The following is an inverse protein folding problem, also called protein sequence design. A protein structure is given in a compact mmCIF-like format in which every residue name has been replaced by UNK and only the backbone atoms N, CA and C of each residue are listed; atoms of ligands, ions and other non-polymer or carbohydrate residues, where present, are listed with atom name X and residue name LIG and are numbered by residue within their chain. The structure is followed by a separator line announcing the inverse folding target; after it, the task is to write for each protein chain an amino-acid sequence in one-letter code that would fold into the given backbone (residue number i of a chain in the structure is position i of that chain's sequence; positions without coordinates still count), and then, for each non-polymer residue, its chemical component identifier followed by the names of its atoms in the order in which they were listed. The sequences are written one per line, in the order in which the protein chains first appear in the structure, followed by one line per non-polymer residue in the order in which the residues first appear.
data_IF_472563257226
#
_entry.id   IF_472563257226
#
_cell.length_a   1.000
_cell.length_b   1.000
_cell.length_c   1.000
_cell.angle_alpha   90.00
_cell.angle_beta   90.00
_cell.angle_gamma   90.00
#
_symmetry.space_group_name_H-M   'P 1'
#
loop_
_entity.id
_entity.type
_entity.pdbx_description
1 polymer ?
#
# COMPACT_ATOMS: atom_id res chain seq x y z
N UNK A 1 27.20 -13.09 -0.66
CA UNK A 1 25.72 -12.05 0.06
C UNK A 1 25.08 -11.95 -1.78
N UNK A 2 24.07 -12.83 -2.00
CA UNK A 2 23.15 -12.41 -2.85
C UNK A 2 21.80 -11.63 -2.71
N UNK A 3 21.52 -10.80 -3.15
CA UNK A 3 20.19 -10.41 -3.52
C UNK A 3 18.97 -10.90 -4.61
N UNK A 4 18.02 -11.20 -3.65
CA UNK A 4 17.17 -12.17 -4.41
C UNK A 4 15.82 -11.11 -4.73
N UNK A 5 15.56 -9.95 -4.14
CA UNK A 5 14.47 -8.83 -4.32
C UNK A 5 14.63 -8.00 -3.68
N UNK A 6 14.55 -6.42 -4.12
CA UNK A 6 14.64 -5.26 -3.68
C UNK A 6 13.64 -4.03 -4.18
N UNK A 7 13.00 -4.12 -3.07
CA UNK A 7 11.70 -2.43 -3.49
C UNK A 7 12.31 -1.23 -2.72
N UNK A 8 11.87 -0.54 -3.39
CA UNK A 8 12.07 1.11 -2.62
C UNK A 8 10.86 1.67 -2.56
N UNK A 9 10.48 3.06 -1.52
CA UNK A 9 9.33 2.88 -1.50
C UNK A 9 9.22 4.28 -2.26
N UNK A 10 8.90 4.80 -2.88
CA UNK A 10 9.31 5.90 -3.97
C UNK A 10 8.44 6.95 -3.79
N UNK A 11 7.18 6.70 -3.29
CA UNK A 11 6.17 7.22 -3.45
C UNK A 11 6.01 8.40 -2.04
N UNK A 12 7.02 8.00 -1.17
CA UNK A 12 6.96 8.48 0.08
C UNK A 12 7.54 9.65 0.22
N UNK A 13 7.18 10.89 1.32
CA UNK A 13 8.65 11.58 1.73
C UNK A 13 9.65 11.06 2.19
N UNK A 14 10.95 12.17 1.87
CA UNK A 14 12.28 11.51 2.18
C UNK A 14 12.14 10.73 3.80
N UNK A 15 11.47 11.62 4.66
CA UNK A 15 11.45 10.64 6.35
C UNK A 15 11.01 9.27 6.48
N UNK A 16 10.36 8.85 5.28
CA UNK A 16 9.81 7.73 5.40
C UNK A 16 10.04 6.56 4.21
N UNK A 17 11.10 7.09 2.91
CA UNK A 17 11.64 6.11 2.47
C UNK A 17 13.19 5.25 2.62
N UNK A 18 12.72 4.35 2.67
CA UNK A 18 13.48 2.84 2.73
C UNK A 18 13.58 2.00 1.47
N UNK A 19 14.42 1.37 1.51
CA UNK A 19 14.51 0.16 0.74
C UNK A 19 14.29 -0.69 1.45
N UNK A 20 13.73 -2.17 0.68
CA UNK A 20 13.70 -3.28 1.42
C UNK A 20 14.39 -4.54 0.54
N UNK A 21 15.33 -4.97 0.62
CA UNK A 21 15.85 -5.73 0.35
C UNK A 21 16.24 -7.45 0.37
N UNK A 22 15.54 -8.46 0.23
CA UNK A 22 15.98 -10.02 0.41
C UNK A 22 17.13 -10.52 0.09
N UNK A 23 18.28 -10.70 0.83
CA UNK A 23 19.52 -10.87 0.79
C UNK A 23 19.43 -12.26 1.07
N UNK A 24 20.43 -13.33 0.72
CA UNK A 24 20.72 -14.83 1.08
C UNK A 24 21.82 -14.33 1.67
N UNK A 25 22.04 -15.06 2.49
CA UNK A 25 23.77 -15.02 3.01
C UNK A 25 24.44 -17.06 3.90
N UNK A 26 24.87 -17.41 3.22
CA UNK A 26 25.19 -18.98 3.64
C UNK A 26 23.75 -19.53 3.75
N UNK A 27 23.29 -19.58 3.03
CA UNK A 27 21.60 -20.35 2.63
C UNK A 27 20.75 -19.77 4.10
N UNK A 28 20.86 -18.96 4.21
CA UNK A 28 19.47 -17.88 5.22
C UNK A 28 19.22 -16.99 4.22
N UNK A 29 18.24 -16.39 4.31
CA UNK A 29 17.55 -15.58 4.17
C UNK A 29 16.76 -13.98 5.15
N UNK A 30 17.67 -13.24 4.67
CA UNK A 30 17.08 -12.23 5.22
C UNK A 30 16.15 -10.96 4.81
N UNK A 31 15.09 -10.07 5.12
CA UNK A 31 14.64 -8.62 5.05
C UNK A 31 15.54 -7.85 5.29
N UNK A 32 16.18 -7.10 4.73
CA UNK A 32 17.05 -5.59 5.46
C UNK A 32 16.24 -4.50 4.40
N UNK A 33 16.27 -3.76 5.58
CA UNK A 33 15.75 -3.03 5.15
C UNK A 33 16.55 -1.67 5.89
N UNK A 34 16.60 -0.58 4.65
CA UNK A 34 17.50 0.41 5.07
C UNK A 34 17.04 2.13 4.57
N UNK A 35 17.27 2.89 5.63
CA UNK A 35 16.55 4.49 5.20
C UNK A 35 17.33 4.89 4.21
N UNK A 36 17.15 5.95 2.82
CA UNK A 36 17.32 5.96 1.35
C UNK A 36 18.30 7.34 1.58
N UNK A 37 16.92 7.95 2.67
CA UNK A 37 17.99 9.44 3.56
C UNK A 37 17.84 9.44 4.59
N UNK A 38 18.74 10.50 5.02
CA UNK A 38 19.08 10.43 6.47
C UNK A 38 18.17 10.80 7.53
N UNK A 39 17.18 11.46 6.98
CA UNK A 39 15.92 11.93 7.32
C UNK A 39 14.86 10.85 7.95
N UNK A 40 15.28 9.56 6.93
CA UNK A 40 14.54 8.48 6.82
C UNK A 40 15.16 7.42 8.24
N UNK A 41 16.15 7.59 8.98
CA UNK A 41 16.85 6.69 10.22
C UNK A 41 15.78 6.91 11.61
N UNK A 42 15.18 8.08 11.69
CA UNK A 42 13.99 8.00 12.71
C UNK A 42 13.10 6.98 12.34
N UNK A 43 12.36 7.17 11.14
CA UNK A 43 11.74 5.89 10.96
C UNK A 43 11.78 4.74 10.98
N UNK A 44 13.04 4.67 10.60
CA UNK A 44 13.61 3.34 10.62
C UNK A 44 14.02 2.69 12.15
N UNK A 45 14.48 3.30 12.81
CA UNK A 45 14.70 3.33 14.15
C UNK A 45 13.10 2.96 15.27
N UNK A 46 12.22 3.47 15.07
CA UNK A 46 11.57 3.24 15.44
C UNK A 46 10.41 1.94 15.11
N UNK A 47 11.22 1.58 13.85
CA UNK A 47 10.45 0.17 13.75
C UNK A 47 11.01 -1.19 15.03
N UNK A 48 12.56 -0.78 15.20
CA UNK A 48 12.81 -1.80 16.43
C UNK A 48 12.45 -1.13 17.59
N UNK A 49 11.90 -0.19 17.73
CA UNK A 49 10.87 0.14 18.76
C UNK A 49 9.47 -0.93 18.93
N UNK A 50 8.48 -0.71 17.24
CA UNK A 50 7.54 -1.23 17.65
C UNK A 50 7.85 -2.63 17.44
N UNK A 51 8.67 -3.36 17.47
CA UNK A 51 8.67 -5.00 17.27
C UNK A 51 8.35 -5.28 18.85
N UNK A 52 9.34 -4.84 19.73
CA UNK A 52 9.06 -4.40 21.51
C UNK A 52 7.77 -4.40 21.82
N UNK A 53 6.83 -3.37 21.42
CA UNK A 53 5.49 -2.40 21.74
C UNK A 53 4.60 -3.95 21.62
N UNK A 54 4.70 -4.39 20.11
CA UNK A 54 3.69 -5.24 19.65
C UNK A 54 3.95 -6.37 20.13
N UNK A 55 5.06 -6.91 20.29
CA UNK A 55 4.83 -8.16 21.38
C UNK A 55 4.21 -8.01 22.62
N UNK A 56 4.41 -6.92 23.30
CA UNK A 56 3.57 -7.07 24.81
C UNK A 56 1.85 -6.56 24.31
N UNK A 57 1.46 -5.99 23.40
CA UNK A 57 0.10 -5.67 22.29
C UNK A 57 -0.31 -6.76 21.92
N UNK A 58 0.46 -7.73 21.20
CA UNK A 58 -0.34 -9.00 20.40
C UNK A 58 0.28 -10.22 20.64
N UNK A 59 -0.25 -10.84 22.30
CA UNK A 59 0.72 -12.29 22.46
C UNK A 59 0.34 -13.53 21.46
N UNK A 60 -0.96 -13.31 21.04
CA UNK A 60 -1.41 -14.45 20.03
C UNK A 60 -0.48 -14.82 18.56
N UNK A 61 0.31 -13.43 18.08
CA UNK A 61 0.72 -13.30 17.25
C UNK A 61 2.40 -12.77 17.37
N UNK A 62 2.73 -14.16 16.78
CA UNK A 62 4.35 -13.80 16.84
C UNK A 62 5.47 -12.33 16.05
N UNK A 63 5.34 -11.54 16.33
CA UNK A 63 6.39 -10.60 16.09
C UNK A 63 7.37 -11.02 14.73
N UNK A 64 7.77 -10.34 13.82
CA UNK A 64 9.20 -10.84 13.01
C UNK A 64 10.27 -10.62 13.55
N UNK A 65 11.24 -11.24 14.23
CA UNK A 65 12.39 -10.51 14.61
C UNK A 65 13.12 -9.64 13.89
N UNK A 66 13.86 -8.77 14.65
CA UNK A 66 14.33 -7.86 13.96
C UNK A 66 15.70 -7.07 14.82
N UNK A 67 16.87 -7.24 14.39
CA UNK A 67 18.27 -6.50 14.71
C UNK A 67 18.97 -5.38 13.88
N UNK A 68 19.03 -4.83 14.95
CA UNK A 68 20.00 -3.34 13.84
C UNK A 68 22.05 -3.72 14.10
N UNK A 69 22.05 -3.48 12.47
CA UNK A 69 23.53 -3.86 12.61
C UNK A 69 23.68 -2.51 11.67
N UNK A 70 24.92 -1.34 12.11
CA UNK A 70 25.13 -0.08 11.50
C UNK A 70 23.90 0.84 11.59
N UNK A 71 23.50 1.01 10.62
CA UNK A 71 22.40 1.62 10.10
C UNK A 71 21.30 1.59 8.99
N UNK A 72 21.29 -0.08 9.41
CA UNK A 72 20.34 -1.31 8.81
C UNK A 72 19.40 -1.95 9.77
N UNK A 73 18.34 -2.71 9.56
CA UNK A 73 17.58 -3.42 10.24
C UNK A 73 17.75 -4.67 9.54
N UNK A 74 17.95 -5.83 10.04
CA UNK A 74 18.15 -6.93 9.53
C UNK A 74 16.81 -8.01 10.23
N UNK A 75 15.99 -7.71 9.32
CA UNK A 75 14.39 -8.85 9.62
C UNK A 75 14.73 -10.81 9.49
N UNK A 76 14.28 -11.16 10.75
CA UNK A 76 14.27 -13.08 9.94
C UNK A 76 13.62 -12.92 8.45
N UNK A 77 13.72 -13.71 7.32
CA UNK A 77 12.66 -14.08 6.53
C UNK A 77 11.82 -15.52 7.05
N UNK A 78 10.33 -14.74 7.24
CA UNK A 78 9.42 -15.79 7.39
C UNK A 78 8.91 -16.20 6.61
N UNK A 79 9.08 -18.14 6.65
CA UNK A 79 8.52 -19.23 5.51
C UNK A 79 6.64 -18.94 6.28
N UNK A 80 5.90 -19.43 4.94
CA UNK A 80 4.80 -19.53 5.49
C UNK A 80 4.14 -18.78 4.30
N UNK A 81 2.78 -19.06 4.24
CA UNK A 81 1.28 -18.39 3.76
C UNK A 81 1.19 -17.12 4.21
N UNK A 82 1.25 -16.15 3.04
CA UNK A 82 0.37 -14.89 3.66
C UNK A 82 -1.37 -15.04 3.79
N UNK A 83 -1.85 -14.34 4.80
CA UNK A 83 -2.99 -14.11 4.43
C UNK A 83 -4.02 -13.52 3.08
N UNK A 84 -3.20 -12.71 2.78
CA UNK A 84 -3.42 -12.06 1.10
C UNK A 84 -3.36 -13.45 0.12
N UNK A 85 -2.73 -14.50 0.33
CA UNK A 85 -3.14 -15.98 -0.32
C UNK A 85 -4.46 -16.54 -0.40
N UNK A 86 -4.51 -16.74 1.37
CA UNK A 86 -5.48 -17.46 1.68
C UNK A 86 -7.18 -16.87 1.18
N UNK A 87 -6.90 -15.15 0.93
CA UNK A 87 -8.06 -14.87 0.22
C UNK A 87 -8.28 -14.98 -0.88
N UNK A 88 -6.88 -15.23 -1.89
CA UNK A 88 -6.88 -15.12 -2.68
C UNK A 88 -7.71 -16.85 -3.37
N UNK A 89 -7.44 -17.59 -2.42
CA UNK A 89 -7.66 -18.89 -2.72
C UNK A 89 -9.71 -18.85 -2.51
N UNK A 90 -9.98 -18.42 -1.66
CA UNK A 90 -11.03 -18.69 -1.00
C UNK A 90 -12.02 -17.79 -2.14
N UNK A 91 -11.34 -17.05 -2.93
CA UNK A 91 -12.16 -16.01 -4.33
C UNK A 91 -11.72 -17.25 -5.25
N UNK A 92 -11.00 -17.98 -5.67
CA UNK A 92 -10.53 -18.53 -6.75
C UNK A 92 -11.60 -20.05 -6.54
N UNK A 93 -11.80 -20.18 -5.12
CA UNK A 93 -12.88 -21.29 -5.38
C UNK A 93 -14.15 -20.90 -5.14
N UNK A 94 -14.26 -19.64 -5.09
CA UNK A 94 -16.18 -19.03 -4.49
C UNK A 94 -16.28 -19.36 -3.41
N UNK A 95 -15.20 -19.22 -2.84
CA UNK A 95 -16.21 -19.73 -1.12
C UNK A 95 -16.05 -18.88 -0.49
N UNK A 96 -17.45 -18.04 0.02
CA UNK A 96 -18.00 -17.00 0.46
C UNK A 96 -17.97 -17.16 2.02
N UNK A 97 -17.79 -18.60 2.29
CA UNK A 97 -17.66 -18.69 3.89
C UNK A 97 -16.24 -18.46 4.23
N UNK A 98 -15.45 -19.27 3.70
CA UNK A 98 -14.51 -19.57 3.94
C UNK A 98 -13.58 -18.01 4.08
N UNK A 99 -14.03 -16.99 3.09
CA UNK A 99 -13.61 -15.36 3.04
C UNK A 99 -14.38 -14.59 4.06
N UNK A 100 -15.26 -15.15 4.52
CA UNK A 100 -16.01 -14.54 6.08
C UNK A 100 -15.31 -15.14 7.06
N UNK A 101 -14.79 -16.34 7.15
CA UNK A 101 -13.62 -16.41 8.23
C UNK A 101 -12.62 -16.21 8.50
N UNK A 102 -12.18 -15.95 7.34
CA UNK A 102 -10.61 -15.19 7.27
C UNK A 102 -11.05 -13.48 7.47
N UNK A 103 -12.01 -13.03 7.06
CA UNK A 103 -11.97 -11.87 7.16
C UNK A 103 -12.34 -11.55 8.96
N UNK A 104 -13.12 -12.19 9.35
CA UNK A 104 -13.02 -12.79 11.34
C UNK A 104 -11.50 -12.75 12.08
N UNK A 105 -11.30 -13.78 11.10
CA UNK A 105 -9.49 -14.04 11.83
C UNK A 105 -8.57 -12.68 11.55
N UNK A 106 -8.54 -12.09 10.43
CA UNK A 106 -8.02 -10.66 10.30
C UNK A 106 -8.67 -9.67 10.87
N UNK A 107 -9.52 -9.30 11.31
CA UNK A 107 -10.07 -8.28 12.49
C UNK A 107 -9.48 -8.79 13.84
N UNK A 108 -9.51 -10.12 14.47
CA UNK A 108 -9.40 -10.35 15.58
C UNK A 108 -7.93 -10.15 15.66
N UNK A 109 -6.86 -10.40 14.77
CA UNK A 109 -4.98 -10.21 14.55
C UNK A 109 -4.96 -8.56 14.70
N UNK A 110 -5.84 -7.50 14.38
CA UNK A 110 -5.74 -6.70 14.16
C UNK A 110 -6.17 -5.82 15.29
N UNK A 111 -6.95 -6.61 15.57
CA UNK A 111 -7.53 -6.33 17.61
C UNK A 111 -6.34 -6.22 18.59
N UNK A 112 -5.66 -7.27 18.68
CA UNK A 112 -5.27 -7.80 19.60
C UNK A 112 -5.50 -8.32 21.07
N UNK A 113 -5.19 -8.01 21.95
CA UNK A 113 -5.86 -8.19 23.26
C UNK A 113 -6.80 -7.16 23.46
N UNK A 114 -7.89 -8.08 24.80
CA UNK A 114 -8.91 -7.28 24.84
C UNK A 114 -8.49 -5.96 25.80
N UNK A 115 -7.44 -5.61 26.78
CA UNK A 115 -6.24 -4.97 27.20
C UNK A 115 -6.35 -3.55 26.42
N UNK A 116 -5.87 -4.25 25.15
CA UNK A 116 -5.73 -2.50 24.17
C UNK A 116 -6.62 -1.78 24.23
N UNK A 117 -7.72 -2.42 24.17
CA UNK A 117 -9.71 -1.35 23.75
C UNK A 117 -9.58 -0.38 25.14
N UNK A 118 -9.76 0.69 24.56
CA UNK A 118 -9.60 1.83 25.07
C UNK A 118 -10.83 2.66 24.56
N UNK A 119 -11.76 4.12 25.27
CA UNK A 119 -12.31 4.43 24.52
C UNK A 119 -11.37 5.60 23.92
N UNK A 120 -11.79 5.87 22.98
CA UNK A 120 -10.98 7.16 21.90
C UNK A 120 -11.25 8.45 22.26
N UNK A 121 -10.34 9.08 22.59
CA UNK A 121 -9.85 10.79 22.96
C UNK A 121 -9.62 11.09 21.73
N UNK A 122 -9.78 12.41 21.23
CA UNK A 122 -8.95 12.73 19.78
C UNK A 122 -8.01 13.74 20.64
N UNK A 123 -7.00 13.37 20.32
CA UNK A 123 -5.38 13.72 20.33
C UNK A 123 -4.63 14.58 19.09
N UNK A 124 -3.81 16.02 19.41
CA UNK A 124 -3.28 16.01 18.37
C UNK A 124 -2.41 15.33 17.52
N UNK A 125 -2.13 14.33 17.90
CA UNK A 125 -1.41 13.01 16.97
C UNK A 125 -2.83 12.50 15.91
N UNK A 126 -3.75 11.73 16.98
CA UNK A 126 -4.58 11.05 15.84
C UNK A 126 -5.78 12.47 15.07
N UNK A 127 -5.48 13.60 15.22
CA UNK A 127 -5.96 14.83 14.71
C UNK A 127 -4.75 14.82 13.01
N UNK A 128 -3.94 14.57 13.41
CA UNK A 128 -2.30 15.34 12.62
C UNK A 128 -2.61 14.36 11.76
N UNK A 129 -2.39 12.76 12.08
CA UNK A 129 -2.86 11.49 11.10
C UNK A 129 -3.87 11.50 10.51
N UNK A 130 -4.85 11.30 10.71
CA UNK A 130 -5.89 11.20 10.29
C UNK A 130 -7.12 11.89 10.02
N UNK A 131 -7.10 13.43 10.44
CA UNK A 131 -7.88 14.89 10.46
C UNK A 131 -8.77 14.68 11.92
N UNK A 132 -10.06 14.85 11.46
CA UNK A 132 -10.85 15.71 12.60
C UNK A 132 -11.57 14.19 12.48
N UNK A 133 -11.21 13.28 14.07
CA UNK A 133 -11.87 12.40 14.32
C UNK A 133 -13.11 12.39 15.26
N UNK A 134 -13.73 13.66 15.96
CA UNK A 134 -14.86 14.35 16.99
C UNK A 134 -15.79 13.37 17.27
N UNK A 135 -16.10 12.46 16.31
CA UNK A 135 -17.38 11.68 15.48
C UNK A 135 -17.15 9.93 16.45
N UNK A 136 -15.90 10.18 16.54
CA UNK A 136 -15.20 8.76 17.41
C UNK A 136 -15.44 8.77 18.76
N UNK A 137 -15.48 10.01 19.19
CA UNK A 137 -15.05 10.39 20.99
C UNK A 137 -16.12 9.65 21.66
N UNK A 138 -15.67 8.48 22.77
CA UNK A 138 -16.38 7.97 23.71
C UNK A 138 -16.18 6.51 22.96
N UNK A 139 -15.76 6.26 21.57
CA UNK A 139 -16.14 4.85 20.90
C UNK A 139 -14.56 4.07 21.07
N UNK A 140 -14.98 2.71 20.89
CA UNK A 140 -13.82 2.06 21.05
C UNK A 140 -12.67 2.20 20.29
N UNK A 141 -11.06 2.42 20.95
CA UNK A 141 -10.13 2.74 20.72
C UNK A 141 -8.82 1.98 20.54
N UNK A 142 -7.82 1.77 19.98
CA UNK A 142 -7.22 0.81 20.27
C UNK A 142 -6.01 1.79 20.87
N UNK A 143 -5.42 1.31 22.15
CA UNK A 143 -4.34 2.08 22.97
C UNK A 143 -2.45 2.57 22.10
N UNK A 144 -2.44 0.80 21.49
CA UNK A 144 -1.54 0.55 20.12
C UNK A 144 -2.09 0.35 19.18
N UNK A 145 -1.62 0.29 17.97
CA UNK A 145 -2.20 0.02 16.56
C UNK A 145 -1.45 -0.27 15.69
N UNK A 146 -0.88 -1.64 15.33
CA UNK A 146 -0.31 -2.01 14.16
C UNK A 146 -1.33 -1.39 13.20
N UNK A 147 -0.94 -0.33 12.29
CA UNK A 147 -1.54 -0.34 11.19
C UNK A 147 -1.51 -0.80 9.79
N UNK A 148 -0.16 -1.21 9.81
CA UNK A 148 0.49 -2.63 8.66
C UNK A 148 -0.23 -3.70 8.81
N UNK A 149 -0.80 -4.02 9.82
CA UNK A 149 -1.67 -5.46 10.04
C UNK A 149 -2.48 -5.86 9.01
N UNK A 150 -1.88 -5.30 7.52
CA UNK A 150 -3.08 -5.41 6.08
C UNK A 150 -2.51 -7.32 5.83
N UNK A 151 -3.00 -7.42 5.14
CA UNK A 151 -3.13 -9.25 4.75
C UNK A 151 -1.98 -9.66 3.81
N UNK A 152 -1.41 -8.42 3.80
CA UNK A 152 0.09 -8.70 2.51
C UNK A 152 1.09 -9.01 3.72
N UNK A 153 0.77 -8.29 5.29
CA UNK A 153 2.08 -8.22 6.43
C UNK A 153 2.05 -9.24 7.47
N UNK A 154 0.87 -10.27 6.85
CA UNK A 154 0.37 -11.57 8.07
C UNK A 154 0.65 -12.57 7.71
N UNK A 155 2.43 -13.19 7.44
CA UNK A 155 2.56 -14.46 7.42
C UNK A 155 1.92 -15.93 8.36
N UNK A 156 1.11 -16.87 8.00
CA UNK A 156 0.42 -17.64 8.81
C UNK A 156 1.60 -19.00 8.75
N UNK A 157 2.43 -19.45 9.60
CA UNK A 157 3.71 -20.17 9.91
C UNK A 157 3.04 -21.02 10.59
N UNK A 158 2.85 -22.71 10.37
CA UNK A 158 2.34 -23.69 11.20
C UNK A 158 1.04 -23.30 12.01
N UNK A 159 0.24 -22.82 11.15
CA UNK A 159 -1.09 -22.03 12.24
C UNK A 159 -0.61 -21.01 13.54
N UNK A 160 0.38 -20.56 12.78
CA UNK A 160 0.66 -19.09 14.05
C UNK A 160 0.33 -17.90 13.14
N UNK A 161 -0.33 -17.14 13.31
CA UNK A 161 0.06 -15.78 12.84
C UNK A 161 1.66 -15.23 13.10
N UNK A 162 2.08 -14.49 12.23
CA UNK A 162 3.48 -13.91 12.22
C UNK A 162 3.26 -12.42 11.50
N UNK A 163 3.30 -11.22 12.19
CA UNK A 163 3.35 -9.96 11.57
C UNK A 163 5.01 -10.02 11.07
N UNK A 164 4.99 -9.29 9.91
CA UNK A 164 5.89 -8.89 9.50
C UNK A 164 5.74 -7.28 8.85
N UNK A 165 6.72 -6.68 8.25
CA UNK A 165 6.66 -5.11 7.81
C UNK A 165 5.86 -4.37 8.79
N UNK A 166 6.06 -4.12 10.14
CA UNK A 166 5.81 -3.30 10.77
C UNK A 166 5.91 -1.69 10.88
N UNK A 167 6.06 -1.18 9.93
CA UNK A 167 6.28 0.37 9.95
C UNK A 167 5.74 1.35 10.47
N UNK A 168 4.07 0.82 10.37
CA UNK A 168 3.19 1.59 10.89
C UNK A 168 2.55 1.50 12.22
N UNK A 169 2.93 2.10 13.01
CA UNK A 169 2.60 1.55 14.29
C UNK A 169 2.22 2.47 15.45
N UNK A 170 0.99 2.82 15.88
CA UNK A 170 0.46 3.94 16.51
C UNK A 170 0.66 4.00 17.75
N UNK A 171 1.53 4.52 18.73
CA UNK A 171 1.09 4.10 19.92
C UNK A 171 0.52 5.25 20.90
N UNK A 172 -0.76 5.58 20.25
CA UNK A 172 -2.02 6.69 20.74
C UNK A 172 -3.31 6.01 20.18
N UNK A 173 -4.37 6.53 21.06
CA UNK A 173 -5.44 6.18 20.88
C UNK A 173 -5.84 6.21 19.30
N UNK A 174 -5.92 5.12 18.42
CA UNK A 174 -7.17 5.19 17.14
C UNK A 174 -8.47 4.30 17.46
N UNK A 175 -9.06 4.99 16.68
CA UNK A 175 -10.63 4.45 17.22
C UNK A 175 -10.48 2.87 15.83
N UNK A 176 -11.03 1.91 16.82
CA UNK A 176 -11.05 0.77 16.18
C UNK A 176 -11.43 0.48 15.17
N UNK A 177 -12.47 0.72 14.20
CA UNK A 177 -12.99 0.59 13.11
C UNK A 177 -12.28 1.35 11.93
N UNK A 178 -11.59 2.37 12.26
CA UNK A 178 -10.53 2.93 11.39
C UNK A 178 -9.49 2.32 10.90
N UNK A 179 -9.22 1.41 12.29
CA UNK A 179 -7.90 0.32 12.18
C UNK A 179 -8.15 -0.61 11.12
N UNK A 180 -9.68 -1.37 11.60
CA UNK A 180 -9.99 -2.69 10.84
C UNK A 180 -10.23 -2.13 9.55
N UNK A 181 -10.71 -0.96 9.23
CA UNK A 181 -11.56 -0.49 7.62
C UNK A 181 -9.89 -0.35 7.04
N UNK A 182 -9.36 0.61 7.62
CA UNK A 182 -7.99 0.20 6.67
C UNK A 182 -7.16 -1.15 6.34
N UNK A 183 -7.11 -2.01 7.44
CA UNK A 183 -6.54 -3.28 7.00
C UNK A 183 -7.51 -4.19 6.01
N UNK A 184 -8.72 -3.81 6.27
CA UNK A 184 -9.78 -4.78 5.28
C UNK A 184 -9.70 -3.87 3.69
N UNK A 185 -9.35 -2.99 4.09
CA UNK A 185 -9.93 -2.14 2.37
C UNK A 185 -8.65 -2.36 1.70
N UNK A 186 -7.22 -2.64 2.00
CA UNK A 186 -6.23 -2.83 1.62
C UNK A 186 -6.35 -4.07 0.65
N UNK A 187 -6.48 -5.20 1.33
CA UNK A 187 -7.09 -6.52 0.87
C UNK A 187 -8.13 -5.93 -0.64
N UNK A 188 -9.00 -5.52 -0.32
CA UNK A 188 -9.86 -5.07 -1.11
C UNK A 188 -9.77 -4.09 -3.01
N UNK A 189 -8.49 -3.25 -2.13
CA UNK A 189 -7.64 -2.49 -3.14
C UNK A 189 -7.20 -3.27 -3.91
N UNK A 190 -6.31 -4.28 -3.80
CA UNK A 190 -5.30 -5.39 -4.00
C UNK A 190 -5.76 -6.81 -5.09
N UNK A 191 -7.19 -6.60 -4.59
CA UNK A 191 -7.97 -7.37 -5.33
C UNK A 191 -9.16 -7.81 -5.57
N UNK A 192 -10.06 -6.63 -7.00
CA UNK A 192 -10.77 -6.17 -7.10
C UNK A 192 -11.92 -7.70 -7.50
N UNK A 193 -11.44 -8.89 -7.16
CA UNK A 193 -12.46 -10.28 -7.66
C UNK A 193 -13.31 -10.19 -5.98
N UNK A 194 -12.87 -9.43 -4.80
CA UNK A 194 -12.96 -9.85 -3.75
C UNK A 194 -14.45 -8.76 -3.36
N UNK A 195 -14.62 -7.40 -4.22
CA UNK A 195 -16.16 -6.88 -4.29
C UNK A 195 -16.52 -8.38 -5.10
N UNK A 196 -16.63 -8.59 -5.90
CA UNK A 196 -18.08 -9.63 -6.25
C UNK A 196 -18.26 -10.68 -5.61
N UNK A 197 -17.34 -11.22 -4.84
CA UNK A 197 -17.75 -12.67 -3.79
C UNK A 197 -18.08 -12.21 -2.59
N UNK A 198 -17.68 -10.82 -2.27
CA UNK A 198 -18.48 -10.69 -1.11
C UNK A 198 -18.07 -8.81 -0.95
N UNK A 199 -18.87 -7.78 -0.99
CA UNK A 199 -19.44 -6.25 -1.62
C UNK A 199 -18.49 -5.91 0.10
N UNK A 200 -17.76 -5.18 -0.19
CA UNK A 200 -16.95 -4.65 1.37
C UNK A 200 -18.00 -3.98 2.37
N UNK A 201 -18.95 -3.57 1.65
CA UNK A 201 -20.03 -3.04 2.61
C UNK A 201 -20.46 -4.16 3.63
N UNK A 202 -21.01 -5.14 2.86
CA UNK A 202 -21.49 -6.34 3.67
C UNK A 202 -20.65 -6.78 4.60
N UNK A 203 -19.20 -6.84 4.23
CA UNK A 203 -17.97 -7.67 4.98
C UNK A 203 -17.84 -6.53 6.19
N UNK A 204 -17.98 -5.00 6.25
CA UNK A 204 -18.23 -4.51 7.32
C UNK A 204 -19.08 -4.70 7.65
N UNK A 205 -20.40 -4.83 7.48
CA UNK A 205 -21.72 -5.23 8.32
C UNK A 205 -21.39 -6.57 9.36
N UNK A 206 -20.76 -7.36 8.72
CA UNK A 206 -20.47 -8.99 9.01
C UNK A 206 -19.74 -8.61 10.32
N UNK A 207 -18.13 -7.70 10.00
CA UNK A 207 -17.24 -7.60 10.96
C UNK A 207 -17.78 -6.77 12.40
N UNK A 208 -19.39 -6.22 12.00
CA UNK A 208 -20.01 -4.90 13.10
C UNK A 208 -19.28 -3.81 12.83
N UNK A 209 -18.72 -3.44 12.02
CA UNK A 209 -17.68 -2.05 11.82
C UNK A 209 -19.27 -0.97 11.42
N UNK A 210 -19.65 -0.17 12.56
CA UNK A 210 -20.19 0.63 12.49
C UNK A 210 -19.94 2.15 12.20
N UNK A 211 -19.86 2.38 10.29
CA UNK A 211 -18.86 3.47 10.15
C UNK A 211 -19.58 4.30 9.02
N UNK A 212 -18.87 5.27 9.42
CA UNK A 212 -19.23 6.68 8.59
C UNK A 212 -18.34 6.75 7.15
N UNK A 213 -18.80 5.94 6.33
CA UNK A 213 -17.76 5.80 5.13
C UNK A 213 -16.86 7.03 4.54
N UNK A 214 -17.79 8.24 4.28
CA UNK A 214 -16.87 9.43 4.09
C UNK A 214 -15.98 9.96 5.24
N UNK A 215 -16.11 9.53 6.69
CA UNK A 215 -15.12 10.02 7.65
C UNK A 215 -14.09 8.98 7.79
N UNK A 216 -14.01 7.22 7.29
CA UNK A 216 -13.23 6.22 7.49
C UNK A 216 -12.75 6.72 6.07
N UNK A 217 -12.83 6.89 5.00
CA UNK A 217 -12.17 7.00 3.92
C UNK A 217 -11.89 8.53 4.12
N UNK A 218 -11.91 9.74 4.64
CA UNK A 218 -11.09 10.63 5.06
C UNK A 218 -10.15 10.79 6.09
N UNK A 219 -9.92 9.55 7.06
CA UNK A 219 -9.07 9.38 7.58
C UNK A 219 -7.68 8.49 7.34
N UNK A 220 -8.55 7.48 6.28
CA UNK A 220 -7.51 6.76 5.30
C UNK A 220 -6.51 7.92 4.44
N UNK A 221 -7.46 9.28 4.06
CA UNK A 221 -6.65 9.83 2.71
C UNK A 221 -5.85 10.90 3.39
N UNK A 222 -6.43 11.17 4.56
CA UNK A 222 -5.06 11.92 5.61
C UNK A 222 -4.16 10.84 6.06
N UNK A 223 -4.44 9.87 6.19
CA UNK A 223 -2.88 9.25 6.71
C UNK A 223 -2.05 9.31 5.27
N UNK A 224 -2.36 8.65 4.21
CA UNK A 224 -1.86 8.67 3.14
C UNK A 224 -1.03 9.93 2.50
N UNK A 225 -2.06 11.69 2.73
CA UNK A 225 -1.40 12.27 2.70
C UNK A 225 0.07 13.22 3.36
N UNK A 226 -0.16 12.64 4.63
CA UNK A 226 1.24 12.48 6.00
C UNK A 226 2.36 11.33 5.25
N UNK A 227 2.02 10.63 4.60
CA UNK A 227 3.15 9.67 4.27
C UNK A 227 3.50 9.95 2.81
N UNK A 228 3.17 10.36 2.16
CA UNK A 228 3.29 10.09 0.33
C UNK A 228 3.88 11.95 -0.02
N UNK A 229 4.93 12.24 -0.05
CA UNK A 229 5.89 13.39 -0.87
C UNK A 229 4.03 14.09 -2.06
N UNK A 230 3.50 15.17 -1.89
CA UNK A 230 3.20 16.09 -2.43
C UNK A 230 4.30 16.40 -3.60
N UNK A 231 4.27 15.95 -5.24
CA UNK A 231 5.46 15.28 -5.58
C UNK A 231 6.00 17.20 -6.39
N UNK A 232 7.08 16.74 -5.93
CA UNK A 232 8.01 17.51 -6.79
C UNK A 232 9.02 17.36 -7.67
N UNK A 233 8.82 15.78 -8.41
CA UNK A 233 9.83 15.03 -9.19
C UNK A 233 11.34 14.96 -8.56
N UNK A 234 11.42 15.46 -7.94
CA UNK A 234 12.80 15.12 -7.39
C UNK A 234 13.25 13.66 -6.64
N UNK A 235 12.42 12.99 -5.61
CA UNK A 235 12.54 11.65 -5.15
C UNK A 235 12.27 10.73 -6.22
N UNK A 236 11.41 11.04 -7.28
CA UNK A 236 11.55 9.45 -8.54
C UNK A 236 12.52 10.36 -9.37
N UNK A 237 13.53 11.22 -9.73
CA UNK A 237 14.32 11.30 -10.92
C UNK A 237 15.63 10.54 -9.70
N UNK A 238 15.70 10.83 -8.11
CA UNK A 238 16.88 10.19 -7.80
C UNK A 238 17.06 8.60 -7.45
N UNK A 239 15.86 7.89 -7.03
CA UNK A 239 15.02 6.77 -7.20
C UNK A 239 15.57 6.06 -8.60
N UNK A 240 15.40 6.65 -9.52
CA UNK A 240 15.76 5.98 -10.82
C UNK A 240 17.29 5.71 -11.18
N UNK A 241 17.87 7.06 -10.32
CA UNK A 241 19.60 7.06 -10.81
C UNK A 241 19.84 5.67 -9.54
N UNK A 242 19.52 5.91 -8.49
CA UNK A 242 19.83 4.09 -7.54
C UNK A 242 19.68 3.37 -7.94
N UNK A 243 18.16 2.87 -8.93
CA UNK A 243 18.11 1.79 -9.32
C UNK A 243 18.87 1.51 -10.78
N UNK A 244 19.30 2.65 -11.37
CA UNK A 244 20.66 2.34 -12.82
C UNK A 244 21.40 2.22 -11.83
N UNK A 245 22.11 2.73 -10.83
CA UNK A 245 23.52 2.27 -10.63
C UNK A 245 23.66 0.93 -10.28
N UNK A 246 22.44 0.07 -9.29
CA UNK A 246 22.21 -1.52 -9.45
C UNK A 246 21.76 -1.98 -10.30
N UNK A 247 21.92 -1.79 -11.12
CA UNK A 247 21.64 -2.87 -12.80
C UNK A 247 22.58 -2.85 -13.07
N UNK A 248 24.37 -2.19 -12.96
CA UNK A 248 25.69 -2.17 -13.31
C UNK A 248 26.01 -4.21 -13.40
N UNK A 249 25.38 -5.26 -12.82
CA UNK A 249 25.43 -6.67 -13.82
C UNK A 249 24.70 -7.07 -14.52
N UNK A 250 23.91 -5.79 -15.08
CA UNK A 250 22.96 -6.39 -16.02
C UNK A 250 23.64 -6.83 -17.61
N UNK A 251 23.34 -7.94 -18.71
CA UNK A 251 24.14 -7.68 -20.02
C UNK A 251 23.79 -6.58 -20.49
N UNK A 252 24.31 -6.31 -20.91
CA UNK A 252 24.08 -4.61 -21.98
C UNK A 252 23.00 -4.82 -22.84
N UNK A 253 22.66 -5.70 -23.26
CA UNK A 253 21.49 -5.79 -24.44
C UNK A 253 19.90 -5.59 -23.12
N UNK A 254 20.43 -6.15 -22.06
CA UNK A 254 19.26 -6.78 -20.50
C UNK A 254 19.18 -4.91 -20.17
N UNK A 255 20.28 -4.40 -20.30
CA UNK A 255 20.20 -3.04 -19.07
C UNK A 255 19.05 -2.14 -20.29
N UNK A 256 19.37 -2.16 -21.60
CA UNK A 256 18.71 -0.98 -22.86
C UNK A 256 17.49 -1.71 -22.39
N UNK A 257 16.87 -2.73 -22.72
CA UNK A 257 15.02 -3.51 -22.18
C UNK A 257 14.81 -2.34 -20.83
N UNK A 258 15.59 -2.85 -19.89
CA UNK A 258 15.27 -2.18 -18.30
C UNK A 258 15.03 -0.89 -18.28
N UNK A 259 16.10 -0.17 -19.44
CA UNK A 259 16.06 1.49 -19.57
C UNK A 259 14.71 1.73 -19.99
N UNK A 260 14.67 1.08 -21.41
CA UNK A 260 13.50 1.47 -22.56
C UNK A 260 11.69 1.32 -21.44
N UNK A 261 11.58 0.38 -20.69
CA UNK A 261 10.70 0.10 -19.73
C UNK A 261 10.45 1.05 -18.71
N UNK A 262 11.67 1.34 -17.89
CA UNK A 262 11.38 2.69 -16.92
C UNK A 262 11.50 3.46 -17.48
N UNK A 263 11.83 4.40 -19.04
CA UNK A 263 11.17 5.35 -19.28
C UNK A 263 9.45 5.04 -20.28
N UNK A 264 9.14 4.32 -19.88
CA UNK A 264 7.56 3.72 -20.19
C UNK A 264 6.95 4.27 -18.92
N UNK A 265 7.67 3.75 -17.56
CA UNK A 265 7.18 3.76 -16.41
C UNK A 265 7.03 5.09 -16.04
N UNK A 266 7.99 6.04 -16.60
CA UNK A 266 7.67 7.42 -16.37
C UNK A 266 6.85 8.00 -17.32
N UNK A 267 6.92 7.79 -18.08
CA UNK A 267 5.69 8.42 -19.37
C UNK A 267 4.12 7.90 -18.65
N UNK A 268 4.07 6.67 -18.42
CA UNK A 268 2.88 6.48 -17.73
C UNK A 268 2.67 6.85 -16.88
N UNK A 269 3.05 7.19 -15.58
CA UNK A 269 3.23 7.55 -14.46
C UNK A 269 3.08 9.18 -14.59
N UNK A 270 3.49 10.01 -15.79
CA UNK A 270 3.36 10.98 -15.85
C UNK A 270 1.99 11.58 -16.36
N UNK A 271 1.30 10.71 -17.10
CA UNK A 271 0.30 10.28 -18.11
C UNK A 271 -0.86 10.70 -16.39
N UNK A 272 -0.52 9.40 -15.71
CA UNK A 272 -1.52 9.04 -14.51
C UNK A 272 -1.78 10.61 -13.68
N UNK A 273 -0.58 11.06 -13.51
CA UNK A 273 -0.48 12.19 -12.73
C UNK A 273 -1.31 13.55 -13.87
N UNK A 274 -1.49 13.61 -14.52
CA UNK A 274 -2.41 14.69 -16.12
C UNK A 274 -3.66 13.97 -15.67
N UNK A 275 -3.94 12.93 -15.86
CA UNK A 275 -5.39 12.00 -15.74
C UNK A 275 -6.13 12.86 -14.30
N UNK A 276 -5.38 12.52 -13.15
CA UNK A 276 -5.99 12.55 -12.08
C UNK A 276 -6.01 13.97 -11.53
N UNK A 277 -5.42 14.95 -12.35
CA UNK A 277 -5.53 16.45 -12.33
C UNK A 277 -6.55 16.69 -13.60
N UNK A 278 -6.85 15.88 -14.13
CA UNK A 278 -8.24 16.40 -15.09
C UNK A 278 -9.39 15.85 -14.14
N UNK A 279 -9.66 14.52 -13.49
CA UNK A 279 -10.31 14.19 -12.69
C UNK A 279 -10.37 15.03 -11.58
N UNK A 280 -9.86 15.58 -11.14
CA UNK A 280 -10.08 16.48 -10.17
C UNK A 280 -10.88 17.80 -10.53
N UNK A 281 -10.31 18.46 -11.43
CA UNK A 281 -10.84 19.82 -12.44
C UNK A 281 -12.42 18.81 -12.75
N UNK A 282 -12.61 17.71 -13.49
CA UNK A 282 -13.99 17.52 -13.65
C UNK A 282 -14.94 17.58 -12.13
N UNK A 283 -14.23 16.95 -10.85
CA UNK A 283 -15.05 17.00 -9.59
C UNK A 283 -15.44 18.03 -8.90
N UNK A 284 -14.41 19.25 -9.19
CA UNK A 284 -14.44 20.50 -8.36
C UNK A 284 -15.65 21.21 -9.30
N UNK A 285 -15.72 21.08 -10.50
CA UNK A 285 -16.52 22.03 -11.45
C UNK A 285 -17.83 21.00 -11.31
N UNK A 286 -18.03 19.85 -10.90
CA UNK A 286 -19.41 19.42 -11.09
C UNK A 286 -19.93 19.87 -9.31
N UNK A 287 -18.48 19.79 -8.18
CA UNK A 287 -19.71 20.38 -7.26
C UNK A 287 -19.55 21.67 -7.12
N UNK A 288 -18.98 22.55 -8.10
CA UNK A 288 -19.65 24.03 -8.15
C UNK A 288 -21.04 24.40 -8.95
N UNK A 289 -21.31 23.15 -9.99
CA UNK A 289 -22.53 23.34 -10.44
C UNK A 289 -23.83 22.91 -9.92
N UNK A 290 -23.44 22.48 -8.75
CA UNK A 290 -24.54 22.34 -7.91
C UNK A 290 -24.85 23.70 -6.64
N UNK A 291 -23.48 23.98 -7.06
CA UNK A 291 -23.98 25.53 -6.04
C UNK A 291 -24.81 26.81 -6.55
N UNK A 292 -24.47 26.82 -7.91
CA UNK A 292 -24.58 28.48 -8.57
C UNK A 292 -25.40 28.10 -10.19
N UNK A 293 -26.81 27.97 -9.68
CA UNK A 293 -27.56 28.22 -11.17
C UNK A 293 -26.93 29.06 -12.13
N UNK A 294 -26.44 30.14 -11.94
CA UNK A 294 -26.09 31.26 -12.91
C UNK A 294 -24.69 30.91 -13.78
N UNK A 295 -23.60 29.71 -13.28
CA UNK A 295 -22.24 29.65 -13.82
C UNK A 295 -22.85 27.94 -14.84
N UNK A 296 -23.98 27.58 -14.68
CA UNK A 296 -24.15 26.53 -15.53
C UNK A 296 -23.95 26.44 -16.63
N UNK A 297 -23.91 27.27 -17.91
CA UNK A 297 -24.23 27.00 -19.16
C UNK A 297 -22.13 26.74 -19.35
N UNK A 298 -21.44 27.49 -18.85
CA UNK A 298 -20.01 27.42 -19.04
C UNK A 298 -19.11 26.35 -18.28
N UNK A 299 -19.66 26.64 -17.19
CA UNK A 299 -19.22 24.38 -16.98
C UNK A 299 -19.13 23.71 -17.19
N UNK A 300 -20.70 23.85 -17.63
CA UNK A 300 -21.47 22.33 -18.30
C UNK A 300 -20.46 22.12 -19.78
N UNK A 301 -20.52 23.33 -20.50
CA UNK A 301 -19.07 23.37 -21.73
C UNK A 301 -17.73 22.37 -21.04
N UNK A 302 -17.34 23.38 -20.31
CA UNK A 302 -15.91 22.65 -19.70
C UNK A 302 -15.72 21.25 -19.83
N UNK A 303 -17.34 20.86 -18.72
CA UNK A 303 -17.02 19.49 -18.30
C UNK A 303 -18.00 18.54 -19.08
N UNK A 304 -18.27 19.26 -20.18
CA UNK A 304 -19.14 18.24 -21.69
C UNK A 304 -17.68 18.42 -22.27
N UNK A 305 -16.56 19.03 -22.93
CA UNK A 305 -15.87 19.34 -23.19
C UNK A 305 -14.33 17.75 -22.81
N UNK A 306 -14.62 17.68 -21.55
CA UNK A 306 -13.58 16.94 -20.89
C UNK A 306 -14.44 15.42 -20.58
N UNK A 307 -15.36 15.57 -20.76
CA UNK A 307 -16.21 14.15 -21.06
C UNK A 307 -16.61 13.77 -22.52
N UNK A 308 -16.21 14.34 -23.47
CA UNK A 308 -16.11 14.16 -24.67
C UNK A 308 -14.68 13.83 -25.12
N UNK A 309 -14.05 14.19 -24.33
CA UNK A 309 -12.28 13.80 -24.83
C UNK A 309 -12.60 12.44 -23.99
N UNK A 310 -12.94 11.91 -22.86
CA UNK A 310 -13.15 10.87 -22.08
C UNK A 310 -13.78 10.29 -21.90
N UNK A 311 -14.73 10.21 -22.16
CA UNK A 311 -16.41 9.45 -22.76
C UNK A 311 -16.53 9.86 -20.95
N UNK A 312 -16.58 9.37 -19.47
CA UNK A 312 -17.00 9.88 -18.28
C UNK A 312 -16.09 9.57 -17.45
N UNK A 313 -16.49 10.47 -16.34
CA UNK A 313 -15.87 9.82 -15.23
C UNK A 313 -15.02 8.40 -14.96
N UNK A 314 -15.56 8.03 -15.19
CA UNK A 314 -15.39 6.31 -14.87
C UNK A 314 -14.58 5.56 -15.54
N UNK A 315 -15.11 5.95 -17.11
CA UNK A 315 -13.60 6.24 -17.99
C UNK A 315 -12.41 6.25 -17.85
N UNK A 316 -12.42 7.87 -16.92
CA UNK A 316 -10.71 8.18 -16.83
C UNK A 316 -10.45 7.19 -16.04
N UNK A 317 -11.34 6.79 -14.48
CA UNK A 317 -10.61 5.97 -13.30
C UNK A 317 -9.85 4.40 -14.61
N UNK A 318 -11.13 3.99 -15.14
CA UNK A 318 -10.45 2.75 -15.95
C UNK A 318 -9.44 2.84 -16.69
N UNK A 319 -9.09 3.96 -17.39
CA UNK A 319 -7.88 4.62 -18.42
C UNK A 319 -6.40 4.59 -17.06
N UNK A 320 -7.07 5.10 -15.73
CA UNK A 320 -6.04 5.74 -14.66
C UNK A 320 -5.63 3.80 -14.28
N UNK A 321 -6.56 2.85 -14.03
CA UNK A 321 -6.62 1.01 -14.02
C UNK A 321 -5.84 0.86 -14.59
N UNK A 322 -6.43 0.92 -16.01
CA UNK A 322 -5.34 0.12 -16.76
C UNK A 322 -3.33 0.54 -17.22
N UNK A 323 -3.67 2.06 -17.00
CA UNK A 323 -1.93 2.46 -16.75
C UNK A 323 -1.43 1.94 -15.74
N UNK A 324 -1.87 1.91 -14.25
CA UNK A 324 -1.52 1.50 -13.59
C UNK A 324 -1.28 -0.35 -13.65
N UNK A 325 -1.72 -0.94 -14.06
CA UNK A 325 -1.79 -2.44 -14.09
C UNK A 325 -0.59 -2.57 -14.90
N UNK A 326 -0.93 -1.83 -16.62
CA UNK A 326 1.05 -1.94 -17.38
C UNK A 326 1.80 -1.17 -16.76
N UNK A 327 2.27 -0.88 -15.59
CA UNK A 327 3.19 0.33 -14.58
C UNK A 327 3.33 -1.28 -14.09
N UNK A 328 2.83 -2.02 -13.51
CA UNK A 328 2.98 -3.45 -12.68
C UNK A 328 3.46 -4.07 -13.38
N UNK A 329 2.74 -4.55 -14.88
CA UNK A 329 3.19 -5.64 -15.29
C UNK A 329 5.01 -5.44 -16.20
N UNK A 330 5.09 -4.12 -16.16
CA UNK A 330 6.59 -3.81 -16.84
C UNK A 330 7.31 -3.95 -15.47
N UNK A 331 6.91 -3.82 -14.06
CA UNK A 331 7.62 -3.38 -12.81
C UNK A 331 8.35 -4.94 -12.54
N UNK A 332 7.39 -6.17 -13.09
CA UNK A 332 6.76 -7.34 -12.94
C UNK A 332 7.85 -8.00 -13.88
N UNK A 333 8.62 -7.69 -15.11
CA UNK A 333 8.89 -7.57 -16.19
C UNK A 333 10.31 -7.30 -15.77
N UNK A 334 10.86 -6.12 -15.58
CA UNK A 334 11.89 -5.66 -15.05
C UNK A 334 12.57 -6.78 -13.20
N UNK A 335 11.70 -6.81 -13.05
CA UNK A 335 12.05 -8.00 -11.50
C UNK A 335 12.54 -8.91 -12.29
N UNK A 336 11.81 -9.52 -12.77
CA UNK A 336 11.76 -11.46 -14.04
C UNK A 336 13.40 -11.52 -14.28
N UNK A 337 13.40 -10.05 -14.71
CA UNK A 337 14.97 -9.99 -15.38
C UNK A 337 16.01 -10.06 -14.76
N UNK A 338 15.91 -9.37 -13.45
CA UNK A 338 16.61 -9.23 -12.36
C UNK A 338 17.19 -10.21 -11.62
N UNK A 339 16.01 -11.17 -11.43
CA UNK A 339 16.05 -12.16 -10.89
C UNK A 339 16.15 -13.60 -11.69
N UNK A 340 15.79 -14.00 -12.63
CA UNK A 340 15.89 -14.80 -13.13
C UNK A 340 16.74 -15.45 -14.83
N UNK A 341 17.95 -13.82 -14.86
CA UNK A 341 18.39 -14.13 -16.43
C UNK A 341 17.75 -14.65 -17.42
N UNK A 342 16.38 -14.15 -17.78
CA UNK A 342 15.98 -14.31 -18.73
C UNK A 342 16.44 -14.10 -20.13
N UNK A 343 16.30 -14.83 -20.96
CA UNK A 343 17.38 -14.61 -22.09
C UNK A 343 16.21 -13.11 -22.87
N UNK A 344 16.91 -12.54 -23.51
CA UNK A 344 16.31 -11.42 -24.35
C UNK A 344 15.17 -11.73 -25.34
N UNK A 345 15.48 -12.74 -26.05
CA UNK A 345 14.61 -13.11 -26.68
C UNK A 345 13.19 -13.47 -26.45
N UNK A 346 13.06 -13.75 -25.23
CA UNK A 346 12.10 -13.89 -24.32
C UNK A 346 11.01 -12.95 -24.22
N UNK A 347 12.04 -12.24 -23.57
CA UNK A 347 11.66 -10.59 -23.32
C UNK A 347 10.30 -10.15 -24.24
N UNK A 348 11.08 -9.92 -25.53
CA UNK A 348 10.98 -9.01 -26.79
C UNK A 348 9.05 -9.39 -27.28
N UNK A 349 9.65 -10.86 -27.04
CA UNK A 349 7.95 -11.37 -27.48
C UNK A 349 6.94 -11.63 -26.40
N UNK A 350 7.43 -11.26 -25.36
CA UNK A 350 6.20 -10.93 -24.19
C UNK A 350 5.47 -9.46 -24.20
N UNK A 351 6.81 -8.89 -24.29
CA UNK A 351 6.40 -7.00 -24.66
C UNK A 351 5.16 -6.94 -25.70
N UNK A 352 6.04 -7.66 -26.98
CA UNK A 352 4.77 -7.04 -28.15
C UNK A 352 3.69 -7.82 -27.76
N UNK A 353 3.40 -8.95 -27.19
CA UNK A 353 2.53 -9.84 -27.25
C UNK A 353 1.15 -9.18 -26.23
N UNK A 354 1.69 -7.87 -25.61
CA UNK A 354 1.24 -6.96 -24.53
C UNK A 354 0.92 -5.68 -25.22
N UNK A 355 1.38 -5.37 -26.33
CA UNK A 355 0.78 -4.41 -27.15
C UNK A 355 -0.18 -4.61 -28.05
#
# INVERSE_FOLDING_TARGET
MNIEYQKFSDERRKKYCISTTIIRENDTKHVVKEAIFTEGMEHLNDMLRYSKELEKTYPDVKICPVEKKEDRLYFEFVEGKLLSDLYDEAVKKNDRARFIELLKMHKNLVLGKEDNSIKFTESEQSRFWFGNLSSFEEKPALACSNFDAIAGNIIIQNNIPVFIDYEWVFEFPVPTDIVVYHCILDAYLHNASFEKLLPISEAMDILGIIYDIDKMENAYKNFFKNVIEEDDGSSFALMKNLCLKKISYVDKNERKNIKELQDEIIGLKQQISELKEEQNRVVYYWKQSNEVNRLHERQSRIFNDIINKYGSVENIDKIIYDKDIHILNCENIIKDLKQNRMSYKRLIRKIRKRK
#
